data_IF_279503549149
#
_entry.id   IF_279503549149
#
_cell.length_a   1.000
_cell.length_b   1.000
_cell.length_c   1.000
_cell.angle_alpha   90.00
_cell.angle_beta   90.00
_cell.angle_gamma   90.00
#
_symmetry.space_group_name_H-M   'P 1'
#
loop_
_entity.id
_entity.type
_entity.pdbx_description
1 polymer ?
#
# COMPACT_ATOMS: atom_id res chain seq x y z
N UNK A 1 -7.85 -17.28 -18.72
CA UNK A 1 -7.52 -15.81 -18.62
C UNK A 1 -6.07 -15.39 -18.54
N UNK A 2 -5.12 -16.64 -19.22
CA UNK A 2 -3.39 -16.11 -18.70
C UNK A 2 -3.20 -15.04 -19.06
N UNK A 3 -3.38 -14.29 -20.17
CA UNK A 3 -2.98 -13.18 -20.73
C UNK A 3 -2.74 -11.93 -20.01
N UNK A 4 -3.66 -11.59 -19.69
CA UNK A 4 -4.01 -10.19 -18.87
C UNK A 4 -3.41 -9.83 -17.68
N UNK A 5 -2.84 -11.18 -16.83
CA UNK A 5 -2.18 -10.93 -15.50
C UNK A 5 -0.11 -10.70 -15.79
N UNK A 6 0.23 -10.81 -16.86
CA UNK A 6 1.31 -9.90 -16.94
C UNK A 6 1.35 -8.27 -17.35
N UNK A 7 0.75 -8.34 -17.98
CA UNK A 7 0.32 -6.85 -18.37
C UNK A 7 -0.10 -5.85 -16.96
N UNK A 8 -0.96 -6.58 -16.18
CA UNK A 8 -1.47 -6.28 -15.28
C UNK A 8 -0.28 -5.83 -14.44
N UNK A 9 0.54 -7.12 -13.72
CA UNK A 9 1.98 -6.58 -13.12
C UNK A 9 2.98 -6.01 -13.28
N UNK A 10 3.01 -5.75 -14.85
CA UNK A 10 3.82 -4.42 -15.49
C UNK A 10 3.27 -3.13 -15.20
N UNK A 11 2.37 -3.33 -15.67
CA UNK A 11 1.71 -1.79 -15.14
C UNK A 11 1.81 -1.19 -13.33
N UNK A 12 1.60 -2.22 -12.46
CA UNK A 12 1.89 -2.15 -11.43
C UNK A 12 3.34 -1.82 -10.71
N UNK A 13 4.11 -2.62 -11.38
CA UNK A 13 5.67 -2.59 -11.54
C UNK A 13 6.01 -0.90 -11.75
N UNK A 14 5.79 -0.67 -12.86
CA UNK A 14 5.99 0.84 -13.59
C UNK A 14 5.52 2.16 -12.04
N UNK A 15 4.40 1.98 -11.98
CA UNK A 15 3.58 2.98 -11.22
C UNK A 15 4.22 2.79 -10.13
N UNK A 16 4.76 1.83 -9.21
CA UNK A 16 5.54 1.97 -8.13
C UNK A 16 6.91 2.20 -8.33
N UNK A 17 7.42 1.79 -9.08
CA UNK A 17 8.66 2.53 -9.51
C UNK A 17 8.78 4.38 -9.47
N UNK A 18 7.57 4.82 -10.15
CA UNK A 18 7.73 6.23 -10.31
C UNK A 18 7.00 6.93 -9.08
N UNK A 19 6.27 5.88 -8.07
CA UNK A 19 6.06 6.46 -6.84
C UNK A 19 6.58 5.91 -5.80
N UNK A 20 7.44 5.24 -5.89
CA UNK A 20 8.64 4.93 -4.75
C UNK A 20 10.14 6.15 -4.80
N UNK A 21 9.58 7.52 -5.04
CA UNK A 21 10.56 8.67 -5.15
C UNK A 21 10.47 9.07 -4.05
N UNK A 22 10.75 8.57 -2.77
CA UNK A 22 10.41 9.18 -1.71
C UNK A 22 11.00 9.81 -0.77
N UNK A 23 11.11 11.02 0.22
CA UNK A 23 12.07 11.42 0.67
C UNK A 23 11.54 11.77 1.95
N UNK A 24 12.98 12.09 3.19
CA UNK A 24 13.30 12.27 4.22
C UNK A 24 11.64 13.33 4.52
N UNK A 25 11.36 14.00 4.91
CA UNK A 25 10.09 15.28 5.03
C UNK A 25 9.55 15.44 6.91
N UNK A 26 10.31 16.54 6.98
CA UNK A 26 9.56 17.25 8.54
C UNK A 26 8.26 17.37 8.61
N UNK A 27 7.30 17.22 9.71
CA UNK A 27 5.88 17.26 9.82
C UNK A 27 5.75 19.00 9.65
N UNK A 28 4.77 19.52 8.73
CA UNK A 28 4.70 21.08 8.41
C UNK A 28 4.01 21.36 9.75
N UNK A 29 3.21 20.81 10.48
CA UNK A 29 2.00 20.69 11.45
C UNK A 29 2.45 20.54 12.83
N UNK A 30 3.47 19.62 13.26
CA UNK A 30 4.06 19.16 14.39
C UNK A 30 5.26 19.48 14.86
N UNK A 31 5.88 20.60 15.72
CA UNK A 31 7.14 20.93 16.11
C UNK A 31 7.70 19.65 16.08
N UNK A 32 9.22 19.06 15.26
CA UNK A 32 10.45 18.05 15.83
C UNK A 32 9.57 16.81 15.50
N UNK A 33 8.59 16.40 14.97
CA UNK A 33 7.75 15.25 14.60
C UNK A 33 8.19 14.91 12.71
N UNK A 34 8.47 14.05 12.89
CA UNK A 34 8.17 13.28 11.67
C UNK A 34 7.34 11.99 11.72
N UNK A 35 6.72 12.35 10.52
CA UNK A 35 5.65 11.05 10.16
C UNK A 35 4.85 11.01 9.18
N UNK A 36 4.30 10.10 8.38
CA UNK A 36 4.10 9.23 6.92
C UNK A 36 2.91 10.27 6.94
N UNK A 37 3.15 11.32 5.93
CA UNK A 37 1.97 12.31 5.41
C UNK A 37 1.06 11.93 4.38
N UNK A 38 0.93 10.62 3.98
CA UNK A 38 0.08 9.47 3.26
C UNK A 38 -0.73 9.43 4.66
N UNK A 39 -0.84 9.02 5.96
CA UNK A 39 -1.25 8.43 6.90
C UNK A 39 -2.18 9.73 8.04
N UNK A 40 -1.34 10.47 7.88
CA UNK A 40 -1.78 11.94 8.73
C UNK A 40 -2.90 12.81 7.95
N UNK A 41 -2.36 12.92 5.97
CA UNK A 41 -3.16 13.64 5.73
C UNK A 41 -3.61 15.00 5.70
N UNK A 42 -2.52 15.65 6.76
CA UNK A 42 -2.62 17.32 6.83
C UNK A 42 -2.11 18.61 5.92
N UNK A 43 -1.28 17.96 5.09
CA UNK A 43 -1.47 18.59 4.02
C UNK A 43 -1.63 18.42 2.77
N UNK A 44 -2.22 18.55 1.51
CA UNK A 44 -2.82 18.50 0.62
C UNK A 44 -1.74 18.64 -0.46
N UNK A 45 -0.94 19.80 -0.09
CA UNK A 45 0.36 19.63 -0.98
C UNK A 45 0.93 18.77 -0.51
N UNK A 46 1.59 18.20 -0.04
CA UNK A 46 2.22 16.86 0.27
C UNK A 46 1.53 15.75 -0.17
N UNK A 47 0.38 15.32 -0.89
CA UNK A 47 -0.50 14.35 -0.91
C UNK A 47 -0.21 13.92 -2.54
N UNK A 48 -0.01 12.90 -3.22
CA UNK A 48 0.16 12.77 -4.83
C UNK A 48 -1.18 12.20 -5.08
N UNK A 49 -1.80 12.52 -6.35
CA UNK A 49 -3.06 11.67 -6.39
C UNK A 49 -2.65 10.06 -6.37
N UNK A 50 -4.11 9.79 -6.02
CA UNK A 50 -4.06 8.15 -5.68
C UNK A 50 -4.23 7.49 -6.93
N UNK A 51 -3.53 6.44 -7.33
CA UNK A 51 -4.22 5.71 -8.81
C UNK A 51 -4.58 4.23 -8.32
N UNK A 52 -5.07 4.30 -9.13
CA UNK A 52 -5.99 2.32 -8.93
C UNK A 52 -5.79 1.71 -10.24
N UNK A 53 -4.94 0.70 -10.19
CA UNK A 53 -4.79 -0.18 -11.32
C UNK A 53 -5.68 -1.23 -11.14
N UNK A 54 -6.91 -1.80 -11.90
CA UNK A 54 -7.61 -3.19 -11.97
C UNK A 54 -7.47 -3.58 -13.17
N UNK A 55 -6.65 -5.07 -12.84
CA UNK A 55 -6.96 -6.09 -13.66
C UNK A 55 -8.65 -6.63 -14.04
N UNK A 56 -9.11 -6.82 -12.86
CA UNK A 56 -10.97 -6.86 -13.03
C UNK A 56 -11.92 -6.06 -12.11
N UNK A 57 -13.18 -6.83 -11.74
CA UNK A 57 -14.15 -5.86 -9.99
C UNK A 57 -13.08 -5.97 -8.74
N UNK A 58 -12.48 -7.24 -8.56
CA UNK A 58 -11.97 -7.92 -7.35
C UNK A 58 -10.58 -7.66 -7.64
N UNK A 59 -10.12 -7.53 -8.56
CA UNK A 59 -8.55 -7.63 -8.60
C UNK A 59 -8.45 -6.04 -9.31
N UNK A 60 -7.67 -5.68 -7.83
CA UNK A 60 -6.98 -3.88 -8.37
C UNK A 60 -6.17 -3.73 -6.92
N UNK A 61 -5.58 -3.15 -7.24
CA UNK A 61 -4.63 -2.20 -6.67
C UNK A 61 -4.45 -0.34 -6.30
N UNK A 62 -4.90 -0.17 -5.09
CA UNK A 62 -4.94 1.52 -4.92
C UNK A 62 -3.08 1.65 -4.31
N UNK A 63 -2.46 2.65 -4.99
CA UNK A 63 -1.54 3.39 -4.68
C UNK A 63 -1.52 4.75 -4.21
N UNK A 64 -1.50 5.06 -2.84
CA UNK A 64 -1.74 6.52 -2.23
C UNK A 64 0.09 6.82 -2.09
N UNK A 65 0.55 8.03 -2.54
CA UNK A 65 1.31 8.20 -2.50
C UNK A 65 1.57 9.75 -1.75
N UNK A 66 2.62 10.10 -1.27
CA UNK A 66 2.87 11.57 -0.62
C UNK A 66 4.39 11.61 -0.69
N UNK A 67 4.71 12.69 -0.28
CA UNK A 67 6.52 13.23 -0.37
C UNK A 67 7.23 12.21 0.90
N UNK A 68 6.88 12.14 1.64
CA UNK A 68 7.83 10.87 2.55
C UNK A 68 6.97 9.15 2.92
N UNK A 69 6.14 8.88 2.29
CA UNK A 69 5.51 7.46 2.49
C UNK A 69 4.81 7.44 1.16
N UNK A 70 4.34 6.07 1.07
CA UNK A 70 3.69 5.57 -0.27
C UNK A 70 3.12 4.02 0.62
N UNK A 71 1.50 3.86 0.36
CA UNK A 71 0.35 3.31 0.61
C UNK A 71 0.12 2.34 -0.80
N UNK A 72 0.32 0.72 -0.14
CA UNK A 72 -0.53 0.50 -0.80
C UNK A 72 -1.44 -0.34 -0.51
N UNK A 73 -2.71 -0.73 -1.34
CA UNK A 73 -3.33 -1.53 -1.15
C UNK A 73 -3.65 -2.60 -1.89
N UNK A 74 -3.82 -3.90 -2.18
CA UNK A 74 -4.06 -4.97 -2.49
C UNK A 74 -5.18 -5.75 -2.59
N UNK A 75 -5.79 -5.27 -3.61
CA UNK A 75 -7.09 -6.51 -3.63
C UNK A 75 -6.99 -7.99 -4.18
N UNK A 76 -7.40 -8.72 -3.65
CA UNK A 76 -6.67 -10.50 -4.07
C UNK A 76 -8.10 -10.76 -4.62
N UNK A 77 -8.06 -11.90 -5.28
CA UNK A 77 -9.44 -12.31 -6.31
C UNK A 77 -10.06 -13.24 -5.25
N UNK A 78 -11.43 -12.98 -4.45
CA UNK A 78 -11.70 -14.70 -3.69
C UNK A 78 -12.83 -15.14 -4.42
N UNK A 79 -12.98 -16.34 -5.00
CA UNK A 79 -13.89 -16.86 -5.99
C UNK A 79 -14.78 -17.48 -5.27
N UNK A 80 -14.13 -18.26 -3.88
CA UNK A 80 -15.64 -18.76 -2.64
C UNK A 80 -15.03 -18.34 -1.51
N UNK A 81 -16.19 -18.55 -1.00
CA UNK A 81 -16.25 -18.69 0.65
C UNK A 81 -14.88 -19.38 1.44
N UNK A 82 -14.00 -20.29 1.09
CA UNK A 82 -13.08 -21.05 1.71
C UNK A 82 -11.92 -19.79 1.26
N UNK A 83 -11.86 -19.39 -0.21
CA UNK A 83 -11.19 -18.54 -0.44
C UNK A 83 -10.59 -16.86 0.36
N UNK A 84 -12.45 -16.45 0.87
CA UNK A 84 -12.41 -15.93 1.56
C UNK A 84 -11.69 -15.94 3.09
N UNK A 85 -12.02 -16.85 3.61
CA UNK A 85 -11.93 -17.57 5.05
C UNK A 85 -10.40 -17.49 5.14
N UNK A 86 -9.91 -17.95 4.14
CA UNK A 86 -7.93 -18.27 3.81
C UNK A 86 -8.10 -16.74 3.86
N UNK A 87 -7.79 -15.53 2.50
CA UNK A 87 -7.14 -14.70 2.56
C UNK A 87 -7.68 -13.79 3.91
N UNK A 88 -8.33 -13.81 4.47
CA UNK A 88 -8.80 -13.11 5.92
C UNK A 88 -7.91 -13.64 6.76
N UNK A 89 -7.83 -15.18 6.91
CA UNK A 89 -6.52 -15.89 8.06
C UNK A 89 -5.36 -15.35 7.83
N UNK A 90 -4.74 -15.55 6.29
CA UNK A 90 -3.43 -15.18 5.82
C UNK A 90 -3.71 -13.80 6.04
N UNK A 91 -4.06 -12.83 5.62
CA UNK A 91 -3.86 -11.26 6.10
C UNK A 91 -3.79 -11.19 7.26
N UNK A 92 -4.74 -11.42 8.36
CA UNK A 92 -4.31 -11.60 9.91
C UNK A 92 -3.03 -12.30 10.20
N UNK A 93 -3.03 -13.04 10.25
CA UNK A 93 -1.20 -13.58 10.32
C UNK A 93 -0.17 -12.45 9.84
N UNK A 94 -0.41 -12.27 8.63
CA UNK A 94 0.66 -11.67 8.36
C UNK A 94 1.24 -10.02 9.03
N UNK A 95 -0.15 -9.56 9.25
CA UNK A 95 -0.52 -8.45 10.30
C UNK A 95 0.09 -8.94 11.68
N UNK A 96 -0.21 -9.80 12.53
CA UNK A 96 0.58 -10.03 13.83
C UNK A 96 1.90 -10.17 13.74
N UNK A 97 2.57 -10.41 12.53
CA UNK A 97 4.43 -10.11 11.88
C UNK A 97 4.56 -8.63 11.98
N UNK A 98 3.76 -7.74 11.52
CA UNK A 98 4.31 -6.63 11.12
C UNK A 98 5.56 -5.82 11.84
N UNK A 99 5.76 -6.37 13.10
CA UNK A 99 7.23 -6.05 13.50
C UNK A 99 8.40 -6.36 12.96
N UNK A 100 8.11 -7.79 12.44
CA UNK A 100 9.55 -8.06 11.63
C UNK A 100 8.87 -7.58 10.12
N UNK A 101 8.06 -7.41 9.59
CA UNK A 101 7.89 -6.86 7.78
C UNK A 101 7.44 -5.63 8.60
N UNK A 102 8.36 -4.53 8.76
CA UNK A 102 8.61 -3.39 9.21
C UNK A 102 7.32 -2.73 7.42
N UNK A 103 7.32 -3.00 6.27
CA UNK A 103 6.36 -2.50 5.56
C UNK A 103 5.11 -3.18 5.99
N UNK A 104 4.55 -4.27 6.57
CA UNK A 104 3.27 -4.23 6.88
C UNK A 104 2.47 -3.38 7.69
N UNK A 105 1.23 -2.98 7.70
CA UNK A 105 0.70 -2.29 8.46
C UNK A 105 0.01 -3.13 9.80
N UNK A 106 -0.44 -2.54 10.77
CA UNK A 106 -1.03 -3.76 11.77
C UNK A 106 -2.43 -3.65 12.09
N UNK A 107 -2.87 -2.59 11.43
CA UNK A 107 -4.21 -2.42 10.94
C UNK A 107 -5.48 -2.05 9.74
N UNK A 108 -6.31 -2.62 8.94
CA UNK A 108 -6.62 -2.16 7.69
C UNK A 108 -7.15 -1.09 8.03
N UNK A 109 -7.81 -0.39 6.97
CA UNK A 109 -8.52 1.17 6.65
C UNK A 109 -9.68 0.98 6.15
N UNK A 110 -10.70 1.28 7.10
CA UNK A 110 -11.90 1.22 7.12
C UNK A 110 -12.71 1.23 5.61
N UNK A 111 -12.02 1.79 5.02
CA UNK A 111 -12.95 2.28 3.33
C UNK A 111 -13.11 1.06 2.55
N UNK A 112 -12.17 -0.33 2.67
CA UNK A 112 -11.90 -1.67 1.97
C UNK A 112 -11.15 -2.39 2.52
N UNK A 113 -12.44 -3.65 3.10
CA UNK A 113 -11.91 -4.58 4.22
C UNK A 113 -10.79 -5.84 3.33
N UNK A 114 -10.52 -6.07 1.87
CA UNK A 114 -9.91 -7.04 1.76
C UNK A 114 -8.27 -6.62 0.97
N UNK A 115 -7.88 -6.19 1.51
CA UNK A 115 -6.55 -5.34 0.84
C UNK A 115 -5.07 -5.41 1.66
N UNK A 116 -4.49 -6.71 1.54
CA UNK A 116 -2.42 -6.38 1.67
C UNK A 116 -2.20 -5.40 1.68
N UNK A 117 -1.38 -4.76 2.88
CA UNK A 117 -0.85 -3.72 2.92
C UNK A 117 0.89 -3.33 3.07
N UNK A 118 0.88 -2.65 2.18
CA UNK A 118 2.70 -2.05 2.13
C UNK A 118 2.40 -0.52 2.64
N UNK A 119 3.38 -0.61 4.00
CA UNK A 119 3.47 1.07 3.85
C UNK A 119 5.21 1.12 3.79
N UNK A 120 5.57 2.05 3.17
CA UNK A 120 7.38 2.96 3.26
C UNK A 120 7.40 3.42 3.64
N UNK A 121 8.25 3.45 5.03
CA UNK A 121 8.26 4.44 5.64
C UNK A 121 9.89 4.51 5.81
N UNK A 122 11.02 4.20 5.32
CA UNK A 122 12.37 4.26 5.28
C UNK A 122 12.83 3.75 3.69
N UNK A 123 12.77 4.76 2.90
CA UNK A 123 13.58 4.40 1.57
C UNK A 123 14.41 3.69 1.32
N UNK A 124 15.85 4.30 2.67
CA UNK A 124 17.21 4.40 2.85
C UNK A 124 16.92 3.06 3.54
N UNK A 125 16.60 2.29 4.16
CA UNK A 125 16.53 0.82 4.78
C UNK A 125 16.17 -0.37 3.76
N UNK A 126 15.41 -0.03 2.98
CA UNK A 126 15.28 -1.41 1.68
C UNK A 126 15.89 -0.86 0.25
N UNK A 127 16.59 -0.24 0.47
CA UNK A 127 17.86 -0.33 -0.95
C UNK A 127 18.06 -1.68 -0.86
N UNK A 128 18.27 -3.13 -1.66
CA UNK A 128 19.25 -3.99 -1.61
C UNK A 128 20.21 -3.55 -2.99
#
# INVERSE_FOLDING_TARGET
MSATLKPYLNAIKHTLTAAICVQNFNSQVVERHNKPEVEVKSSKELLLTPVVISRNEKEKVLIEGSVNSLRISIGIKQADDIEKILCHKFTRFMMQRAENFVILRRKPVEVRADYIRLKNEDASGFFF
#
